data_IF_219846792275
#
_entry.id   IF_219846792275
#
_cell.length_a   1.000
_cell.length_b   1.000
_cell.length_c   1.000
_cell.angle_alpha   90.00
_cell.angle_beta   90.00
_cell.angle_gamma   90.00
#
_symmetry.space_group_name_H-M   'P 1'
#
loop_
_entity.id
_entity.type
_entity.pdbx_description
1 polymer ?
#
# COMPACT_ATOMS: atom_id res chain seq x y z
N UNK A 1 -9.42 -27.50 21.34
CA UNK A 1 -9.75 -27.59 20.68
C UNK A 1 -10.96 -27.04 19.80
N UNK A 2 -12.21 -27.49 19.97
CA UNK A 2 -13.45 -26.86 19.69
C UNK A 2 -13.77 -25.36 19.57
N UNK A 3 -13.07 -24.53 21.12
CA UNK A 3 -13.34 -23.42 20.95
C UNK A 3 -12.23 -22.29 20.16
N UNK A 4 -11.30 -22.86 19.50
CA UNK A 4 -10.35 -22.21 18.95
C UNK A 4 -10.89 -22.08 17.28
N UNK A 5 -11.08 -23.32 17.12
CA UNK A 5 -11.67 -23.78 15.68
C UNK A 5 -13.05 -22.31 15.45
N UNK A 6 -14.11 -22.02 16.59
CA UNK A 6 -14.58 -21.02 16.13
C UNK A 6 -14.47 -19.57 16.18
N UNK A 7 -13.43 -19.23 17.08
CA UNK A 7 -12.66 -18.07 16.62
C UNK A 7 -12.38 -17.75 15.46
N UNK A 8 -11.74 -18.79 14.55
CA UNK A 8 -11.18 -18.72 13.20
C UNK A 8 -12.21 -18.68 12.77
N UNK A 9 -13.46 -19.17 12.50
CA UNK A 9 -14.38 -18.94 11.88
C UNK A 9 -15.53 -18.13 11.87
N UNK A 10 -15.41 -17.47 12.67
CA UNK A 10 -16.16 -15.61 13.04
C UNK A 10 -15.42 -15.28 12.42
N UNK A 11 -13.98 -15.10 12.21
CA UNK A 11 -12.53 -14.06 11.24
C UNK A 11 -13.10 -14.21 10.10
N UNK A 12 -13.73 -15.59 9.62
CA UNK A 12 -13.76 -15.81 8.33
C UNK A 12 -14.95 -15.35 7.45
N UNK A 13 -15.96 -14.82 8.14
CA UNK A 13 -17.33 -14.15 7.99
C UNK A 13 -17.21 -12.88 7.88
N UNK A 14 -16.08 -12.22 7.90
CA UNK A 14 -15.79 -10.93 7.47
C UNK A 14 -15.42 -10.40 6.18
N UNK A 15 -14.76 -11.52 5.72
CA UNK A 15 -14.34 -11.21 4.29
C UNK A 15 -14.86 -11.50 3.03
N UNK A 16 -16.30 -10.90 3.25
CA UNK A 16 -17.37 -11.75 2.28
C UNK A 16 -18.27 -10.93 1.70
N UNK A 17 -17.69 -9.27 1.44
CA UNK A 17 -18.33 -8.23 0.95
C UNK A 17 -17.16 -7.26 -0.18
N UNK A 18 -16.42 -7.82 -0.94
CA UNK A 18 -16.21 -6.91 -2.04
C UNK A 18 -16.99 -6.37 -3.13
N UNK A 19 -18.06 -6.06 -2.87
CA UNK A 19 -19.04 -5.51 -4.01
C UNK A 19 -18.10 -4.47 -4.63
N UNK A 20 -18.18 -4.84 -5.90
CA UNK A 20 -17.77 -4.13 -7.23
C UNK A 20 -18.10 -2.57 -6.90
N UNK A 21 -17.35 -1.40 -6.50
CA UNK A 21 -17.74 -0.14 -6.38
C UNK A 21 -17.06 0.43 -7.68
N UNK A 22 -18.02 0.83 -8.23
CA UNK A 22 -17.67 2.07 -9.56
C UNK A 22 -16.13 2.81 -9.03
N UNK A 23 -14.98 3.06 -9.65
CA UNK A 23 -13.60 3.76 -9.86
C UNK A 23 -13.67 4.48 -8.71
N UNK A 24 -13.76 4.85 -7.86
CA UNK A 24 -13.45 6.19 -6.92
C UNK A 24 -11.88 5.89 -6.77
N UNK A 25 -11.56 7.22 -6.97
CA UNK A 25 -10.22 7.37 -6.33
C UNK A 25 -9.91 7.63 -5.21
N UNK A 26 -9.16 6.57 -4.19
CA UNK A 26 -8.69 6.95 -2.95
C UNK A 26 -8.23 7.76 -2.66
N UNK A 27 -8.38 8.96 -1.68
CA UNK A 27 -7.49 9.82 -1.24
C UNK A 27 -6.54 9.93 -0.12
N UNK A 28 -5.46 9.53 -0.60
CA UNK A 28 -4.42 8.70 0.27
C UNK A 28 -4.22 9.74 1.53
N UNK A 29 -4.03 11.21 1.40
CA UNK A 29 -3.61 12.30 1.92
C UNK A 29 -5.09 12.26 3.11
N UNK A 30 -6.06 11.68 3.00
CA UNK A 30 -7.31 11.91 4.09
C UNK A 30 -6.63 10.53 4.88
N UNK A 31 -7.11 10.79 6.13
CA UNK A 31 -7.16 10.17 7.30
C UNK A 31 -8.57 8.88 6.81
N UNK A 32 -7.95 7.36 7.73
CA UNK A 32 -8.58 6.46 7.40
C UNK A 32 -8.34 5.16 8.69
N UNK A 33 -9.25 4.66 8.92
CA UNK A 33 -9.00 3.45 10.27
C UNK A 33 -8.97 2.10 9.55
N UNK A 34 -8.27 2.05 10.43
CA UNK A 34 -7.56 0.37 10.40
C UNK A 34 -8.25 -0.79 12.02
N UNK A 35 -8.19 -1.97 11.45
CA UNK A 35 -8.29 -2.90 12.58
C UNK A 35 -6.87 -3.44 11.86
N UNK A 36 -6.67 -4.61 12.70
CA UNK A 36 -5.48 -5.61 12.63
C UNK A 36 -4.81 -6.71 13.75
N UNK A 37 -4.61 -7.81 13.14
CA UNK A 37 -4.33 -9.00 14.05
C UNK A 37 -2.57 -9.27 14.19
N UNK A 38 -2.07 -8.97 15.07
CA UNK A 38 -0.66 -10.01 15.11
C UNK A 38 -0.41 -11.21 15.57
N UNK A 39 0.88 -11.64 15.42
CA UNK A 39 1.63 -13.24 16.12
C UNK A 39 2.94 -13.01 15.97
N UNK A 40 3.69 -13.27 16.54
CA UNK A 40 5.24 -13.54 16.69
C UNK A 40 5.78 -13.96 18.10
N UNK A 41 6.69 -13.41 18.47
CA UNK A 41 7.82 -14.07 19.59
C UNK A 41 8.15 -12.71 20.46
N UNK A 42 8.48 -12.68 22.00
CA UNK A 42 9.01 -11.61 22.27
C UNK A 42 10.03 -12.55 23.16
N UNK A 43 10.92 -11.50 24.30
CA UNK A 43 11.70 -11.94 25.24
C UNK A 43 11.76 -10.74 26.31
N UNK A 44 11.27 -10.79 27.59
CA UNK A 44 11.98 -10.32 28.50
C UNK A 44 13.05 -10.37 29.18
N UNK A 45 13.81 -9.42 29.22
CA UNK A 45 15.51 -9.19 29.09
C UNK A 45 15.18 -9.45 30.81
N UNK A 46 16.21 -10.80 31.31
CA UNK A 46 16.45 -11.22 32.60
C UNK A 46 17.74 -11.64 32.89
N UNK A 47 18.60 -11.95 33.60
CA UNK A 47 19.73 -12.39 34.17
C UNK A 47 19.38 -14.06 33.60
N UNK A 48 18.86 -14.57 32.75
CA UNK A 48 18.72 -16.01 32.34
C UNK A 48 18.86 -15.60 30.88
N UNK A 49 19.30 -16.80 30.08
CA UNK A 49 19.25 -17.57 28.87
C UNK A 49 18.36 -16.85 27.96
N UNK A 50 18.10 -15.68 27.11
CA UNK A 50 17.38 -15.10 26.22
C UNK A 50 16.67 -16.49 25.52
N UNK A 51 17.64 -17.21 24.62
CA UNK A 51 16.69 -18.15 23.64
C UNK A 51 15.83 -19.72 24.67
N UNK A 52 16.10 -19.51 26.27
CA UNK A 52 14.77 -20.26 26.61
C UNK A 52 13.57 -19.73 26.90
N UNK A 53 14.06 -18.67 27.14
CA UNK A 53 12.61 -16.99 27.56
C UNK A 53 11.72 -16.85 26.15
N UNK A 54 12.29 -16.82 25.38
CA UNK A 54 11.38 -16.53 24.00
C UNK A 54 9.69 -17.34 23.92
N UNK A 55 8.87 -16.45 24.34
CA UNK A 55 7.56 -17.07 24.45
C UNK A 55 6.57 -16.64 22.89
N UNK A 56 5.54 -17.49 22.84
CA UNK A 56 4.80 -16.80 21.81
C UNK A 56 4.09 -15.42 22.08
N UNK A 57 3.58 -14.84 21.41
CA UNK A 57 2.75 -13.22 21.34
C UNK A 57 1.74 -13.13 20.20
N UNK A 58 0.41 -12.66 20.86
CA UNK A 58 -0.63 -12.12 20.16
C UNK A 58 -1.15 -11.37 20.20
N UNK A 59 -1.29 -10.23 19.29
CA UNK A 59 -2.15 -9.24 19.51
C UNK A 59 -2.83 -8.34 18.45
N UNK A 60 -3.82 -7.69 18.80
CA UNK A 60 -4.99 -7.02 18.44
C UNK A 60 -4.86 -5.41 18.15
N UNK A 61 -5.12 -4.92 17.11
CA UNK A 61 -4.63 -3.37 16.98
C UNK A 61 -5.99 -2.70 16.57
N UNK A 62 -6.67 -1.38 16.80
CA UNK A 62 -7.52 -0.68 15.98
C UNK A 62 -6.76 0.45 16.07
N UNK A 63 -7.07 1.19 15.24
CA UNK A 63 -6.20 2.52 15.35
C UNK A 63 -6.54 3.24 14.13
N UNK A 64 -6.46 4.78 14.14
CA UNK A 64 -6.92 5.86 13.08
C UNK A 64 -5.43 6.76 12.40
N UNK A 65 -5.57 7.18 11.13
CA UNK A 65 -4.78 8.08 10.79
C UNK A 65 -5.39 9.14 10.54
N UNK A 66 -4.93 10.35 11.10
CA UNK A 66 -5.61 11.79 10.94
C UNK A 66 -5.58 12.19 9.50
N UNK A 67 -3.95 12.23 8.79
CA UNK A 67 -3.63 12.08 8.01
C UNK A 67 -3.21 10.88 6.78
N UNK A 68 -1.64 11.17 5.91
CA UNK A 68 -1.03 10.28 5.68
C UNK A 68 -0.11 9.97 6.45
N UNK A 69 0.40 11.05 7.40
CA UNK A 69 1.70 10.68 8.47
C UNK A 69 1.50 10.73 9.56
N UNK A 70 0.24 11.37 10.32
CA UNK A 70 0.46 11.00 11.57
C UNK A 70 -1.30 9.99 12.34
N UNK A 71 -0.82 9.23 13.06
CA UNK A 71 -2.35 8.42 13.61
C UNK A 71 -1.92 8.22 14.79
N UNK A 72 -2.77 7.49 15.48
CA UNK A 72 -2.96 6.26 16.66
C UNK A 72 -3.78 5.62 17.23
N UNK A 73 -3.30 4.60 17.65
CA UNK A 73 -3.49 3.45 17.64
C UNK A 73 -3.95 2.94 19.21
N UNK A 74 -4.81 1.77 19.19
CA UNK A 74 -5.06 1.14 20.56
C UNK A 74 -4.49 -0.44 19.91
N UNK A 75 -3.31 -0.57 20.79
CA UNK A 75 -2.81 -1.99 20.93
C UNK A 75 -3.25 -2.71 22.13
N UNK A 76 -3.76 -4.08 21.79
CA UNK A 76 -3.71 -4.62 22.81
C UNK A 76 -2.76 -6.14 22.80
N UNK A 77 -2.20 -6.75 23.74
CA UNK A 77 -1.03 -7.86 23.19
C UNK A 77 -0.70 -8.44 24.62
N UNK A 78 -0.96 -9.97 24.50
CA UNK A 78 -0.76 -10.56 25.65
C UNK A 78 -0.30 -12.38 25.13
N UNK A 79 -0.18 -12.77 26.11
CA UNK A 79 0.14 -14.08 25.95
C UNK A 79 1.56 -14.77 27.46
N UNK A 80 1.68 -15.87 27.54
CA UNK A 80 2.63 -16.35 28.33
C UNK A 80 4.15 -15.46 28.19
N UNK A 81 4.41 -15.29 29.39
CA UNK A 81 5.61 -14.90 29.44
C UNK A 81 6.42 -15.46 30.43
N UNK A 82 7.81 -15.32 29.90
CA UNK A 82 9.02 -16.18 31.11
C UNK A 82 10.25 -15.25 31.68
N UNK A 83 10.83 -15.78 32.79
CA UNK A 83 11.63 -15.01 32.85
C UNK A 83 12.67 -16.14 34.14
N UNK A 84 13.55 -15.50 34.42
CA UNK A 84 14.61 -16.66 35.01
C UNK A 84 15.98 -15.89 35.90
N UNK A 85 16.43 -16.59 36.47
CA UNK A 85 18.03 -16.32 37.54
C UNK A 85 19.19 -17.69 36.78
N UNK A 86 19.93 -17.30 36.96
CA UNK A 86 20.96 -18.52 36.95
C UNK A 86 21.65 -18.31 37.77
N UNK A 87 21.65 -19.62 38.36
CA UNK A 87 22.44 -20.16 40.17
C UNK A 87 23.65 -19.31 40.53
N UNK A 88 24.16 -19.63 39.44
CA UNK A 88 25.69 -18.85 39.68
C UNK A 88 25.95 -17.65 39.80
N UNK A 89 25.26 -16.40 39.92
CA UNK A 89 25.04 -15.15 39.93
C UNK A 89 24.14 -14.96 41.13
N UNK A 90 23.24 -15.69 41.42
CA UNK A 90 23.09 -15.34 42.78
C UNK A 90 22.40 -16.41 44.03
N UNK A 91 24.08 -17.05 43.66
CA UNK A 91 24.68 -18.14 44.88
C UNK A 91 23.36 -19.26 45.12
N UNK A 92 22.78 -20.04 44.24
CA UNK A 92 21.68 -20.76 44.42
C UNK A 92 21.74 -21.82 44.04
N UNK A 93 21.28 -23.30 44.45
CA UNK A 93 21.73 -24.41 44.02
C UNK A 93 21.36 -24.89 42.93
N UNK A 94 20.72 -24.25 42.43
CA UNK A 94 19.98 -25.20 40.68
C UNK A 94 19.50 -23.30 40.04
N UNK A 95 19.61 -23.17 38.75
CA UNK A 95 18.65 -22.63 38.12
C UNK A 95 17.75 -22.40 37.98
N UNK A 96 16.45 -21.22 37.81
CA UNK A 96 15.32 -21.03 37.81
C UNK A 96 14.63 -20.34 36.91
N UNK A 97 13.74 -20.73 35.89
CA UNK A 97 13.25 -20.61 34.72
C UNK A 97 11.60 -20.28 36.24
N UNK A 98 11.14 -19.45 35.24
CA UNK A 98 9.56 -19.32 35.70
C UNK A 98 8.89 -18.63 34.66
N UNK A 99 7.16 -19.04 34.22
CA UNK A 99 6.51 -18.60 33.64
C UNK A 99 5.25 -17.54 34.18
N UNK A 100 4.69 -16.70 33.80
CA UNK A 100 3.48 -16.06 33.61
C UNK A 100 2.51 -15.71 32.78
N UNK A 101 1.50 -15.75 33.00
CA UNK A 101 0.48 -14.90 32.27
C UNK A 101 0.47 -13.20 32.15
N UNK A 102 0.25 -12.83 30.80
CA UNK A 102 0.20 -11.00 30.45
C UNK A 102 -0.26 -10.86 29.73
N UNK A 103 -1.47 -9.20 29.97
CA UNK A 103 -1.89 -8.85 28.74
C UNK A 103 -1.52 -7.07 29.14
N UNK A 104 -1.55 -6.67 27.93
CA UNK A 104 -0.94 -5.14 27.50
C UNK A 104 -2.20 -4.52 27.20
N UNK A 105 -2.53 -3.33 27.44
CA UNK A 105 -2.81 -2.16 26.39
C UNK A 105 -2.47 -1.44 26.60
N UNK A 106 -2.25 -0.72 25.04
CA UNK A 106 -1.72 0.53 24.81
C UNK A 106 -2.06 1.39 23.96
N UNK A 107 -1.80 3.06 24.04
CA UNK A 107 -2.09 3.87 22.92
C UNK A 107 -0.69 4.35 22.31
N UNK A 108 -0.34 4.03 21.43
CA UNK A 108 0.60 4.50 20.49
C UNK A 108 0.02 5.66 19.55
N UNK A 109 0.82 6.34 19.44
CA UNK A 109 1.51 7.25 18.76
C UNK A 109 1.70 6.63 17.08
N UNK A 110 1.85 6.75 15.72
CA UNK A 110 2.12 6.69 14.74
C UNK A 110 2.77 7.70 14.03
N UNK A 111 4.24 7.57 13.55
CA UNK A 111 4.39 8.54 12.61
C UNK A 111 4.81 7.36 11.14
N UNK A 112 4.36 7.74 9.85
CA UNK A 112 4.82 7.13 8.63
C UNK A 112 5.87 8.10 8.09
N UNK A 113 6.62 7.43 8.59
CA UNK A 113 8.16 7.93 8.41
C UNK A 113 8.81 8.20 6.43
N UNK A 114 7.82 7.45 5.79
CA UNK A 114 7.61 6.87 4.21
C UNK A 114 7.02 8.13 3.84
N UNK A 115 6.03 8.54 4.22
CA UNK A 115 5.08 9.90 3.78
C UNK A 115 6.07 11.46 4.58
N UNK A 116 6.25 11.08 5.84
CA UNK A 116 7.25 12.29 6.00
C UNK A 116 8.56 12.92 5.23
N UNK A 117 9.19 11.80 4.43
CA UNK A 117 10.72 11.45 3.96
C UNK A 117 10.17 12.24 2.69
N UNK A 118 9.14 11.53 2.00
CA UNK A 118 8.65 11.27 0.39
C UNK A 118 7.04 11.41 0.33
N UNK A 119 6.80 13.05 0.59
CA UNK A 119 5.53 13.24 0.42
C UNK A 119 4.43 13.08 -0.63
N UNK A 120 5.01 13.14 -1.80
CA UNK A 120 5.22 13.06 -3.14
C UNK A 120 4.92 11.76 -4.01
N UNK A 121 5.40 10.81 -2.98
CA UNK A 121 6.03 9.32 -3.41
C UNK A 121 4.02 9.06 -4.16
N UNK A 122 4.90 8.02 -5.18
CA UNK A 122 3.94 7.88 -6.32
C UNK A 122 3.02 6.29 -5.98
N UNK A 123 4.54 5.37 -5.37
CA UNK A 123 3.92 4.20 -5.26
C UNK A 123 4.18 4.48 -3.32
N UNK A 124 2.75 3.22 -3.52
CA UNK A 124 1.94 3.09 -2.01
C UNK A 124 2.10 1.79 -1.37
N UNK A 125 3.09 0.65 -1.98
CA UNK A 125 3.08 -0.42 -1.69
C UNK A 125 4.23 -0.35 -0.30
N UNK A 126 4.78 0.44 -0.40
CA UNK A 126 5.60 -0.10 0.96
C UNK A 126 5.33 1.23 2.24
N UNK A 127 5.46 1.10 3.75
CA UNK A 127 4.83 2.39 4.71
C UNK A 127 6.13 2.08 5.86
N UNK A 128 7.11 3.00 6.25
CA UNK A 128 7.68 2.83 7.60
C UNK A 128 6.89 3.62 8.56
N UNK A 129 6.46 3.15 9.63
CA UNK A 129 6.22 4.00 10.67
C UNK A 129 6.94 3.71 11.88
N UNK A 130 7.19 4.64 12.65
CA UNK A 130 7.93 4.63 13.84
C UNK A 130 6.77 4.72 14.95
N UNK A 131 6.90 3.85 16.14
CA UNK A 131 5.48 4.23 17.15
C UNK A 131 6.31 4.51 18.26
N UNK A 132 5.30 5.34 19.16
CA UNK A 132 5.96 5.54 20.70
C UNK A 132 4.05 5.58 21.25
N UNK A 133 4.25 4.65 22.69
CA UNK A 133 2.93 4.61 23.07
C UNK A 133 3.40 4.42 24.91
N UNK A 134 2.30 4.22 25.41
CA UNK A 134 2.52 4.06 27.05
C UNK A 134 1.10 3.55 27.34
N UNK A 135 0.74 2.28 28.26
CA UNK A 135 -0.16 1.96 28.68
C UNK A 135 -0.31 0.66 29.91
N UNK A 136 -0.88 0.56 30.11
CA UNK A 136 -0.97 -0.94 31.22
C UNK A 136 -0.89 -2.14 31.11
N UNK A 137 0.14 -2.79 31.72
CA UNK A 137 0.21 -4.55 31.89
C UNK A 137 -1.12 -4.74 33.15
N UNK A 138 -1.17 -5.88 32.85
CA UNK A 138 -1.91 -6.96 34.01
C UNK A 138 -1.05 -8.75 33.82
N UNK A 139 -0.69 -8.96 35.03
CA UNK A 139 0.05 -10.45 34.77
C UNK A 139 -0.56 -10.76 35.99
N UNK A 140 -1.04 -12.32 35.87
CA UNK A 140 -1.63 -13.50 36.73
C UNK A 140 -1.22 -14.59 36.16
N UNK A 141 -1.98 -15.49 37.58
CA UNK A 141 -0.65 -17.04 37.31
C UNK A 141 -0.20 -17.02 37.32
N UNK A 142 1.02 -16.46 38.56
CA UNK A 142 2.02 -15.89 38.97
C UNK A 142 2.56 -16.90 40.18
N UNK A 143 2.27 -18.68 40.01
CA UNK A 143 2.71 -19.66 40.84
C UNK A 143 3.91 -19.89 40.80
N UNK A 144 4.46 -20.04 39.68
CA UNK A 144 6.01 -20.13 39.81
C UNK A 144 6.85 -19.33 39.76
N UNK A 145 6.37 -17.81 39.41
CA UNK A 145 7.10 -16.33 39.85
C UNK A 145 7.37 -16.65 41.64
N UNK A 146 6.23 -16.61 42.13
CA UNK A 146 6.02 -16.27 43.65
C UNK A 146 7.03 -17.62 44.17
N UNK A 147 6.51 -19.18 43.55
CA UNK A 147 7.82 -19.99 44.29
C UNK A 147 9.17 -19.68 43.89
N UNK A 148 9.76 -19.03 42.63
CA UNK A 148 10.93 -18.38 42.47
C UNK A 148 11.15 -17.70 43.46
N UNK A 149 10.41 -16.22 43.51
CA UNK A 149 10.74 -15.68 45.07
C UNK A 149 10.87 -16.07 46.56
N UNK A 150 10.11 -17.17 46.76
CA UNK A 150 9.85 -17.70 47.82
C UNK A 150 11.91 -18.04 48.21
N UNK A 151 12.01 -19.26 47.05
CA UNK A 151 13.74 -19.49 46.82
C UNK A 151 14.37 -18.19 47.51
N UNK A 152 14.32 -17.09 46.61
CA UNK A 152 15.55 -16.04 46.83
C UNK A 152 15.30 -15.59 47.93
N UNK A 153 14.12 -15.23 48.96
CA UNK A 153 13.73 -14.82 49.97
C UNK A 153 14.70 -15.81 51.03
N UNK A 154 14.52 -17.36 51.15
CA UNK A 154 15.06 -18.03 52.03
C UNK A 154 16.95 -18.16 52.09
N UNK A 155 17.30 -17.33 50.36
CA UNK A 155 18.65 -17.12 50.47
C UNK A 155 18.68 -15.07 50.90
N UNK A 156 18.32 -14.60 51.52
CA UNK A 156 18.11 -13.57 52.29
C UNK A 156 17.79 -12.47 51.25
N UNK A 157 17.47 -12.48 49.84
CA UNK A 157 17.29 -11.35 49.20
C UNK A 157 16.29 -10.87 49.63
N UNK A 158 15.52 -9.42 49.80
CA UNK A 158 14.93 -8.87 50.06
C UNK A 158 14.03 -8.52 48.67
N UNK A 159 12.71 -9.24 48.71
CA UNK A 159 11.64 -9.33 47.59
C UNK A 159 10.62 -9.09 47.86
N UNK A 160 10.47 -8.71 48.79
CA UNK A 160 8.91 -8.45 49.68
C UNK A 160 7.97 -7.44 49.41
N UNK A 161 8.75 -7.18 48.05
CA UNK A 161 7.39 -5.73 47.48
C UNK A 161 6.85 -6.89 46.38
N UNK A 162 7.42 -7.53 45.39
CA UNK A 162 7.40 -8.54 44.60
C UNK A 162 6.16 -9.76 44.36
N UNK A 163 5.86 -10.17 45.62
CA UNK A 163 4.89 -11.14 45.95
C UNK A 163 3.68 -11.07 45.79
N UNK A 164 3.22 -10.85 44.56
CA UNK A 164 1.47 -10.97 44.82
C UNK A 164 1.01 -11.92 43.39
N UNK A 165 -0.47 -12.03 43.83
CA UNK A 165 -0.82 -13.11 42.64
C UNK A 165 -1.63 -12.15 41.50
N UNK A 166 -1.83 -11.51 41.83
CA UNK A 166 -2.02 -10.58 40.49
C UNK A 166 -1.59 -8.98 40.15
N UNK A 167 -1.17 -8.85 39.07
CA UNK A 167 -0.61 -7.12 39.45
C UNK A 167 -0.77 -6.52 38.08
N UNK A 168 -1.34 -5.23 38.27
CA UNK A 168 -1.07 -4.06 37.07
C UNK A 168 -0.27 -3.39 37.01
N UNK A 169 0.35 -3.02 35.97
CA UNK A 169 2.01 -1.75 35.87
C UNK A 169 1.66 -1.20 34.97
N UNK A 170 2.56 -0.02 34.95
CA UNK A 170 3.04 0.57 34.10
C UNK A 170 3.43 -0.06 32.57
N UNK A 171 3.15 0.21 31.51
CA UNK A 171 4.37 0.13 30.20
C UNK A 171 4.44 1.10 29.12
N UNK A 172 5.66 1.67 28.97
CA UNK A 172 5.93 2.50 27.67
C UNK A 172 6.61 1.54 26.63
N UNK A 173 6.64 2.24 25.28
CA UNK A 173 6.72 1.33 24.08
C UNK A 173 7.37 2.32 23.00
N UNK A 174 8.28 2.16 22.84
CA UNK A 174 8.84 2.49 21.19
C UNK A 174 8.83 1.74 20.53
N UNK A 175 8.82 1.81 18.74
CA UNK A 175 8.54 0.64 18.25
C UNK A 175 9.04 1.22 16.65
N UNK A 176 8.99 0.17 15.61
CA UNK A 176 8.91 0.32 14.10
C UNK A 176 8.14 -0.39 13.33
N UNK A 177 7.44 0.16 12.83
CA UNK A 177 6.32 -0.88 11.88
C UNK A 177 7.37 -0.85 10.38
N UNK A 178 6.89 -2.11 9.78
CA UNK A 178 7.59 -1.99 8.23
C UNK A 178 6.03 -2.51 7.50
N UNK A 179 5.41 -1.94 6.59
CA UNK A 179 4.24 -2.41 5.53
C UNK A 179 4.83 -2.43 4.06
N UNK A 180 3.95 -3.89 4.17
CA UNK A 180 3.78 -4.05 2.93
C UNK A 180 2.51 -4.23 2.09
N UNK A 181 1.83 -3.01 1.37
CA UNK A 181 0.39 -2.73 1.29
C UNK A 181 0.26 -3.42 0.04
N UNK A 182 -0.40 -4.49 0.03
CA UNK A 182 -0.41 -5.45 -1.49
C UNK A 182 -2.50 -4.98 -2.29
N UNK A 183 -3.05 -4.27 -1.19
CA UNK A 183 -3.89 -3.40 -2.12
C UNK A 183 -4.37 -2.28 -1.11
N UNK A 184 -5.27 -1.32 -1.63
CA UNK A 184 -5.10 -0.14 -0.79
C UNK A 184 -5.90 -0.52 0.97
N UNK A 185 -6.94 -1.89 0.94
CA UNK A 185 -7.44 -2.41 1.97
C UNK A 185 -6.88 -3.14 2.68
N UNK A 186 -5.52 -3.46 2.36
CA UNK A 186 -4.85 -4.92 3.44
C UNK A 186 -3.16 -4.50 3.12
N UNK A 187 -3.00 -4.71 4.51
CA UNK A 187 -1.38 -4.56 4.72
C UNK A 187 -0.74 -5.86 5.19
N UNK A 188 0.42 -5.98 4.91
CA UNK A 188 0.71 -7.47 5.80
C UNK A 188 2.30 -6.37 6.39
N UNK A 189 2.23 -6.57 7.87
CA UNK A 189 3.40 -5.34 8.58
C UNK A 189 4.45 -6.88 9.24
N UNK A 190 5.66 -5.77 9.70
CA UNK A 190 6.52 -6.48 10.69
C UNK A 190 6.98 -5.34 11.49
N UNK A 191 6.72 -5.63 12.72
CA UNK A 191 6.70 -4.85 13.86
C UNK A 191 7.53 -5.43 14.76
N UNK A 192 8.92 -4.38 15.05
CA UNK A 192 9.92 -4.60 16.31
C UNK A 192 9.75 -3.62 17.31
N UNK A 193 9.28 -4.11 18.50
CA UNK A 193 9.37 -3.23 19.57
C UNK A 193 9.96 -2.99 21.08
N UNK A 194 10.06 -2.37 21.62
CA UNK A 194 11.10 -2.31 22.56
C UNK A 194 9.96 -1.77 23.99
N UNK A 195 9.31 -2.25 24.64
CA UNK A 195 8.80 -2.33 25.47
C UNK A 195 9.19 -2.03 26.96
N UNK A 196 8.95 -0.79 27.83
CA UNK A 196 9.44 -0.26 28.88
C UNK A 196 8.25 -0.82 30.07
N UNK A 197 8.60 -1.95 31.20
CA UNK A 197 7.77 -2.52 32.51
C UNK A 197 8.48 -2.11 33.83
N UNK A 198 7.40 -1.54 34.29
CA UNK A 198 7.46 -1.51 35.92
C UNK A 198 8.46 -2.25 36.45
N UNK A 199 8.98 -2.15 37.62
CA UNK A 199 10.08 -2.96 38.42
C UNK A 199 9.59 -4.80 38.50
N UNK A 200 8.14 -4.26 39.04
CA UNK A 200 7.32 -5.48 39.31
C UNK A 200 6.59 -6.07 38.26
N UNK A 201 7.02 -6.45 36.84
CA UNK A 201 6.57 -7.32 35.79
C UNK A 201 7.62 -8.33 35.91
N UNK A 202 8.52 -8.46 36.47
CA UNK A 202 9.40 -9.60 36.18
C UNK A 202 10.65 -9.59 37.13
N UNK A 203 11.47 -11.06 37.93
CA UNK A 203 11.66 -11.00 38.84
C UNK A 203 13.40 -10.54 38.46
N UNK A 204 14.02 -9.23 38.61
CA UNK A 204 15.24 -8.48 38.35
C UNK A 204 15.68 -7.63 39.84
N UNK A 205 16.96 -8.54 40.00
CA UNK A 205 17.27 -7.68 41.58
C UNK A 205 17.95 -6.64 41.20
N UNK A 206 18.03 -5.86 41.61
CA UNK A 206 18.51 -4.65 41.21
C UNK A 206 18.57 -3.67 40.48
N UNK A 207 17.60 -3.94 39.99
CA UNK A 207 16.91 -2.73 38.71
C UNK A 207 15.70 -2.42 38.95
N UNK A 208 15.49 -0.73 38.88
CA UNK A 208 13.87 -0.38 38.35
C UNK A 208 12.93 -0.69 37.58
N UNK A 209 13.52 -1.44 36.25
CA UNK A 209 12.44 -1.47 35.36
C UNK A 209 13.09 -2.67 34.47
N UNK A 210 11.72 -3.59 33.76
CA UNK A 210 12.22 -4.55 33.17
C UNK A 210 12.18 -4.19 31.70
N UNK A 211 12.51 -4.44 30.86
CA UNK A 211 12.54 -4.22 29.39
C UNK A 211 11.91 -5.89 28.82
N UNK A 212 11.23 -5.86 27.83
CA UNK A 212 10.91 -6.72 27.16
C UNK A 212 10.73 -6.42 25.37
N UNK A 213 11.72 -7.14 24.69
CA UNK A 213 11.84 -6.86 23.27
C UNK A 213 10.47 -8.14 22.54
N UNK A 214 9.43 -7.71 21.51
CA UNK A 214 9.04 -8.49 20.83
C UNK A 214 8.88 -8.06 19.01
N UNK A 215 8.95 -9.20 18.33
CA UNK A 215 8.74 -8.96 16.79
C UNK A 215 7.45 -9.78 16.40
N UNK A 216 6.56 -8.99 15.74
CA UNK A 216 5.84 -9.95 15.18
C UNK A 216 5.00 -9.17 13.84
N UNK A 217 4.48 -9.94 13.20
CA UNK A 217 3.83 -10.62 12.25
C UNK A 217 2.18 -10.20 12.13
N UNK A 218 1.76 -8.84 11.09
CA UNK A 218 0.61 -8.89 11.06
C UNK A 218 -0.48 -8.36 9.99
N UNK A 219 -1.34 -9.02 10.06
CA UNK A 219 -2.64 -8.20 8.70
C UNK A 219 -3.16 -7.60 9.58
N UNK A 220 -3.15 -6.44 8.29
CA UNK A 220 -4.07 -4.79 9.22
C UNK A 220 -5.04 -4.41 7.48
N UNK A 221 -5.78 -4.49 8.09
CA UNK A 221 -7.46 -4.14 7.17
C UNK A 221 -7.54 -2.53 6.83
N UNK A 222 -7.49 -2.07 6.54
CA UNK A 222 -7.65 -0.28 6.12
C UNK A 222 -9.45 -0.04 6.20
N UNK A 223 -9.75 1.15 6.39
CA UNK A 223 -10.85 1.53 5.89
C UNK A 223 -11.51 3.19 6.16
N UNK A 224 -12.71 3.65 5.41
CA UNK A 224 -12.95 4.91 5.64
C UNK A 224 -12.45 5.68 4.98
N UNK A 225 -11.49 5.60 3.34
CA UNK A 225 -11.01 6.31 3.22
C UNK A 225 -12.14 6.97 2.11
N UNK A 226 -11.52 8.82 2.15
CA UNK A 226 -12.15 9.74 1.89
C UNK A 226 -12.14 9.00 0.22
N UNK A 227 -13.39 9.36 -0.65
CA UNK A 227 -12.98 8.87 -1.81
C UNK A 227 -13.87 10.46 -2.76
N UNK A 228 -12.60 10.72 -3.29
CA UNK A 228 -12.78 11.78 -4.40
C UNK A 228 -13.72 11.55 -5.56
N UNK A 229 -14.74 11.81 -5.74
CA UNK A 229 -15.24 11.88 -7.09
C UNK A 229 -14.94 11.89 -8.22
N UNK A 230 -14.68 11.10 -8.95
CA UNK A 230 -13.78 11.38 -10.30
C UNK A 230 -14.36 12.54 -11.28
N UNK A 231 -13.57 13.53 -11.35
CA UNK A 231 -14.07 14.50 -12.31
C UNK A 231 -15.30 13.75 -12.91
N UNK A 232 -16.76 14.05 -13.54
CA UNK A 232 -17.32 13.94 -14.60
C UNK A 232 -16.32 14.10 -15.67
N UNK A 233 -16.61 13.31 -16.95
CA UNK A 233 -16.22 13.05 -17.49
C UNK A 233 -16.96 14.60 -18.33
N UNK A 234 -15.96 15.47 -18.43
CA UNK A 234 -16.12 17.01 -19.30
C UNK A 234 -17.96 16.25 -20.28
N UNK A 235 -18.66 17.10 -19.93
CA UNK A 235 -19.80 16.95 -20.60
C UNK A 235 -19.30 16.93 -22.28
N UNK A 236 -19.76 15.62 -23.11
CA UNK A 236 -19.09 15.64 -24.37
C UNK A 236 -20.06 16.93 -24.85
N UNK A 237 -19.84 17.64 -25.49
CA UNK A 237 -20.37 18.77 -26.54
C UNK A 237 -20.85 18.11 -27.45
N UNK A 238 -22.07 17.67 -27.44
CA UNK A 238 -22.68 17.62 -28.65
C UNK A 238 -22.63 18.23 -29.23
N UNK A 239 -21.89 17.87 -30.11
CA UNK A 239 -21.28 18.51 -31.85
C UNK A 239 -22.82 18.63 -32.96
N UNK A 240 -23.43 20.17 -32.77
CA UNK A 240 -24.74 20.05 -33.27
C UNK A 240 -24.82 19.06 -34.11
N UNK A 241 -25.37 18.15 -34.12
CA UNK A 241 -26.01 17.16 -35.52
C UNK A 241 -25.86 17.96 -36.55
N UNK A 242 -25.36 17.89 -37.92
CA UNK A 242 -25.35 18.57 -38.70
C UNK A 242 -26.68 18.31 -39.39
N UNK A 243 -27.40 19.92 -39.39
CA UNK A 243 -28.70 19.91 -39.89
C UNK A 243 -28.55 19.20 -41.26
N UNK A 244 -30.10 18.16 -41.59
CA UNK A 244 -29.95 18.20 -42.78
C UNK A 244 -29.97 19.09 -44.15
N UNK A 245 -29.29 19.00 -45.02
CA UNK A 245 -29.12 20.21 -46.04
C UNK A 245 -30.83 20.27 -46.71
N UNK A 246 -31.43 22.25 -46.78
CA UNK A 246 -32.59 21.98 -47.07
C UNK A 246 -32.61 21.27 -48.61
N UNK A 247 -34.19 20.76 -48.51
CA UNK A 247 -34.66 19.88 -49.85
C UNK A 247 -34.44 20.80 -50.82
N UNK A 248 -33.93 20.75 -52.04
CA UNK A 248 -33.44 20.93 -53.31
C UNK A 248 -34.84 21.90 -53.94
N UNK A 249 -34.57 22.94 -54.17
CA UNK A 249 -35.76 24.14 -54.67
C UNK A 249 -35.79 23.72 -55.86
N UNK A 250 -37.05 23.11 -56.95
CA UNK A 250 -37.26 23.17 -58.24
C UNK A 250 -36.29 23.59 -59.57
N UNK A 251 -35.63 22.93 -59.95
CA UNK A 251 -34.49 23.77 -60.43
C UNK A 251 -35.10 24.43 -62.18
N UNK A 252 -35.07 25.47 -61.87
CA UNK A 252 -34.91 26.78 -63.27
C UNK A 252 -33.84 26.32 -63.82
N UNK A 253 -34.18 26.10 -65.51
CA UNK A 253 -33.55 25.45 -66.25
C UNK A 253 -32.06 26.67 -66.56
N UNK A 254 -30.99 26.93 -66.39
CA UNK A 254 -29.98 27.90 -67.01
C UNK A 254 -29.35 28.10 -68.43
N UNK A 255 -29.22 28.62 -68.99
CA UNK A 255 -28.26 28.74 -70.05
C UNK A 255 -26.79 28.73 -70.26
N UNK A 256 -26.10 27.85 -71.30
CA UNK A 256 -25.10 27.03 -70.60
C UNK A 256 -23.82 28.33 -70.83
N UNK A 257 -23.22 28.37 -69.47
CA UNK A 257 -21.92 29.50 -69.14
C UNK A 257 -20.65 28.61 -69.44
N UNK A 258 -19.61 28.83 -69.46
CA UNK A 258 -18.42 28.73 -69.93
C UNK A 258 -17.97 27.73 -69.67
N UNK A 259 -16.81 26.84 -69.60
CA UNK A 259 -16.30 25.72 -68.86
C UNK A 259 -15.09 26.50 -68.03
N UNK A 260 -15.34 26.12 -66.16
CA UNK A 260 -14.72 26.52 -65.48
C UNK A 260 -13.56 25.82 -65.32
N UNK A 261 -12.01 26.17 -65.18
CA UNK A 261 -10.43 25.65 -64.81
C UNK A 261 -11.19 24.51 -63.81
N UNK A 262 -10.27 23.89 -63.74
CA UNK A 262 -10.18 22.06 -62.96
C UNK A 262 -9.92 22.68 -61.42
N UNK A 263 -10.96 22.38 -60.49
CA UNK A 263 -11.09 22.78 -59.08
C UNK A 263 -9.79 21.71 -58.06
N UNK A 264 -8.71 22.14 -57.73
CA UNK A 264 -8.12 21.56 -56.73
C UNK A 264 -8.51 20.43 -56.28
N UNK A 265 -8.02 19.40 -56.67
CA UNK A 265 -8.28 17.98 -56.21
C UNK A 265 -7.82 17.58 -54.82
N UNK A 266 -8.79 17.73 -53.86
CA UNK A 266 -8.79 17.50 -52.21
C UNK A 266 -8.50 16.03 -52.38
N UNK A 267 -7.32 16.07 -52.44
CA UNK A 267 -6.61 14.60 -52.02
C UNK A 267 -7.15 14.19 -50.83
N UNK A 268 -7.51 12.86 -50.64
CA UNK A 268 -8.32 11.89 -49.62
C UNK A 268 -7.41 11.60 -48.68
N UNK A 269 -7.67 12.41 -47.43
CA UNK A 269 -6.40 12.00 -46.50
C UNK A 269 -6.63 10.35 -46.12
N UNK A 270 -5.72 9.61 -46.35
CA UNK A 270 -5.38 8.25 -46.20
C UNK A 270 -4.96 8.29 -43.88
N UNK A 271 -6.26 7.52 -43.74
CA UNK A 271 -6.02 7.69 -42.01
C UNK A 271 -4.70 6.79 -41.02
N UNK A 272 -4.26 7.49 -40.20
CA UNK A 272 -2.45 6.52 -39.63
C UNK A 272 -3.35 6.24 -38.73
N UNK A 273 -3.18 4.96 -38.27
CA UNK A 273 -3.64 4.26 -37.36
C UNK A 273 -2.38 3.28 -36.81
N UNK A 274 -1.34 3.38 -36.22
CA UNK A 274 -0.46 2.19 -35.90
C UNK A 274 -0.47 1.89 -34.49
N UNK A 275 -0.12 0.66 -33.93
CA UNK A 275 0.49 0.09 -32.86
C UNK A 275 1.67 -0.52 -32.58
N UNK A 276 2.19 0.43 -30.91
CA UNK A 276 3.53 -0.30 -30.78
C UNK A 276 3.05 -1.11 -30.05
N UNK A 277 3.48 -2.47 -29.40
CA UNK A 277 3.31 -3.64 -28.88
C UNK A 277 4.74 -3.10 -27.85
N UNK A 278 4.33 -3.83 -26.66
CA UNK A 278 5.36 -3.64 -25.46
C UNK A 278 5.46 -4.97 -24.73
N UNK A 279 6.81 -5.77 -24.45
CA UNK A 279 7.03 -7.12 -23.15
C UNK A 279 6.35 -6.22 -21.87
N UNK A 280 6.22 -6.82 -20.97
CA UNK A 280 6.40 -6.64 -19.59
C UNK A 280 7.34 -5.56 -18.89
N UNK A 281 7.06 -4.61 -18.18
CA UNK A 281 8.45 -3.76 -18.05
C UNK A 281 9.16 -3.28 -19.37
N UNK A 282 9.00 -3.56 -20.26
CA UNK A 282 9.38 -2.90 -21.55
C UNK A 282 8.66 -1.42 -21.30
N UNK A 283 9.15 -0.63 -22.14
CA UNK A 283 9.17 0.89 -22.43
C UNK A 283 9.81 1.50 -24.04
N UNK A 284 10.99 0.56 -24.53
CA UNK A 284 11.62 1.40 -25.68
C UNK A 284 10.73 0.59 -26.56
N UNK A 285 10.92 1.54 -27.41
CA UNK A 285 9.86 2.23 -28.89
C UNK A 285 11.41 1.93 -29.88
N UNK A 286 11.66 0.21 -30.37
CA UNK A 286 12.62 -0.33 -31.35
C UNK A 286 11.84 -0.83 -31.93
N UNK A 287 10.49 -0.52 -32.68
CA UNK A 287 9.61 -0.82 -33.78
C UNK A 287 9.79 0.03 -35.08
N UNK A 288 11.35 0.58 -35.14
CA UNK A 288 11.41 1.13 -36.39
C UNK A 288 10.68 1.41 -37.74
N UNK A 289 9.79 -0.08 -37.98
CA UNK A 289 9.26 0.00 -39.09
C UNK A 289 7.94 0.77 -39.02
N UNK A 290 7.49 0.72 -37.85
CA UNK A 290 6.28 1.49 -37.31
C UNK A 290 6.36 2.71 -37.21
N UNK A 291 7.77 3.00 -36.87
CA UNK A 291 8.07 4.98 -36.37
C UNK A 291 7.94 4.93 -37.93
N UNK A 292 8.72 4.10 -38.95
CA UNK A 292 9.25 5.13 -40.64
C UNK A 292 7.77 5.66 -41.12
N UNK A 293 7.16 4.34 -40.92
CA UNK A 293 5.75 4.28 -41.38
C UNK A 293 5.03 6.11 -41.05
N UNK A 294 4.88 6.09 -39.45
CA UNK A 294 4.30 7.32 -39.03
C UNK A 294 4.94 8.65 -39.41
N UNK A 295 6.03 8.39 -39.49
CA UNK A 295 7.36 10.00 -39.64
C UNK A 295 7.03 10.07 -41.40
N UNK A 296 6.89 9.16 -41.93
CA UNK A 296 6.62 9.50 -44.02
C UNK A 296 5.03 9.72 -43.91
N UNK A 297 4.01 9.27 -42.88
CA UNK A 297 2.70 9.87 -43.01
C UNK A 297 2.76 11.31 -42.72
N UNK A 298 3.39 11.90 -41.35
CA UNK A 298 3.59 13.23 -40.89
C UNK A 298 4.43 14.21 -42.20
N UNK A 299 5.26 13.53 -42.94
CA UNK A 299 6.14 13.97 -44.26
C UNK A 299 5.01 14.47 -45.68
N UNK A 300 4.35 13.38 -45.72
CA UNK A 300 2.99 13.64 -46.58
C UNK A 300 1.64 15.04 -46.09
N UNK A 301 1.66 15.07 -44.87
CA UNK A 301 0.44 15.67 -44.56
C UNK A 301 1.35 16.70 -43.76
N UNK A 302 2.09 17.46 -43.71
CA UNK A 302 2.92 18.52 -42.99
C UNK A 302 1.97 19.58 -42.02
N UNK A 303 0.99 19.28 -42.67
CA UNK A 303 -0.14 20.83 -41.83
C UNK A 303 -1.00 19.55 -40.54
N UNK A 304 -0.59 18.31 -40.28
CA UNK A 304 -1.59 17.60 -39.39
C UNK A 304 -0.86 16.99 -38.19
N UNK A 305 -1.65 17.12 -37.06
CA UNK A 305 -0.90 16.50 -36.16
C UNK A 305 -1.14 15.04 -35.76
N UNK A 306 -0.53 14.45 -35.03
CA UNK A 306 -0.41 13.07 -34.74
C UNK A 306 -0.59 12.94 -32.82
N UNK A 307 -1.96 12.11 -32.37
CA UNK A 307 -1.73 11.71 -30.96
C UNK A 307 -1.39 10.28 -30.46
N UNK A 308 -0.23 10.28 -29.71
CA UNK A 308 0.41 9.18 -29.33
C UNK A 308 -0.13 8.61 -27.99
N UNK A 309 -0.99 7.80 -28.02
CA UNK A 309 -1.90 7.36 -26.81
C UNK A 309 -0.99 5.89 -25.97
N UNK A 310 -0.71 5.81 -24.82
CA UNK A 310 -0.07 4.93 -23.94
C UNK A 310 -1.06 4.54 -22.50
N UNK A 311 -0.74 2.36 -23.31
CA UNK A 311 -1.93 2.19 -22.32
C UNK A 311 -1.02 1.13 -21.52
N UNK A 312 -1.66 0.31 -20.77
CA UNK A 312 -0.76 -0.71 -19.83
C UNK A 312 -1.95 -1.88 -19.12
N UNK A 313 -1.48 -2.89 -19.55
CA UNK A 313 -2.67 -4.15 -19.43
C UNK A 313 -2.98 -4.06 -17.62
N UNK A 314 -4.18 -4.24 -17.51
CA UNK A 314 -5.29 -4.82 -16.04
C UNK A 314 -4.38 -5.98 -15.02
N UNK A 315 -3.72 -7.13 -16.17
CA UNK A 315 -3.41 -8.47 -15.46
C UNK A 315 -2.10 -7.75 -14.72
N UNK A 316 -1.11 -7.02 -14.85
CA UNK A 316 0.09 -6.63 -14.12
C UNK A 316 -0.06 -5.89 -13.70
N UNK A 317 1.58 -5.54 -12.33
CA UNK A 317 0.92 -4.20 -11.60
C UNK A 317 -0.10 -3.98 -11.02
N UNK A 318 -0.08 -2.36 -10.62
CA UNK A 318 -1.19 -2.02 -9.90
C UNK A 318 -1.46 -0.97 -10.76
N UNK A 319 -2.85 0.29 -10.48
CA UNK A 319 -2.92 1.03 -11.39
C UNK A 319 -1.25 2.24 -11.11
N UNK A 320 -1.12 3.03 -10.23
CA UNK A 320 -0.11 3.30 -10.32
C UNK A 320 1.26 3.33 -11.30
N UNK A 321 1.87 1.63 -11.09
CA UNK A 321 2.85 1.31 -11.89
C UNK A 321 2.11 1.26 -13.41
N UNK A 322 1.33 0.65 -14.02
CA UNK A 322 0.52 0.92 -15.17
C UNK A 322 0.82 2.44 -15.53
N UNK A 323 -0.31 3.48 -15.09
CA UNK A 323 0.01 4.69 -15.29
C UNK A 323 0.84 5.24 -15.53
N UNK A 324 2.66 4.82 -14.98
CA UNK A 324 3.75 5.27 -15.05
C UNK A 324 4.49 4.64 -16.29
N UNK A 325 4.09 3.31 -16.30
CA UNK A 325 4.41 2.64 -17.81
C UNK A 325 4.06 3.19 -19.04
N UNK A 326 2.06 3.36 -18.97
CA UNK A 326 1.77 3.77 -19.80
C UNK A 326 2.35 5.08 -20.47
N UNK A 327 2.64 5.65 -19.60
CA UNK A 327 3.22 7.39 -19.95
C UNK A 327 4.51 7.09 -20.58
N UNK A 328 5.06 6.73 -19.64
CA UNK A 328 6.61 6.23 -20.27
C UNK A 328 6.83 5.41 -21.59
N UNK A 329 5.93 5.07 -21.95
CA UNK A 329 5.68 4.27 -23.71
C UNK A 329 5.64 5.33 -24.12
N UNK A 330 4.38 6.05 -24.07
CA UNK A 330 3.89 7.01 -25.20
C UNK A 330 5.13 8.33 -24.65
N UNK A 331 5.84 8.83 -23.73
CA UNK A 331 6.72 9.49 -24.17
C UNK A 331 7.80 8.90 -24.91
N UNK A 332 8.64 7.68 -24.92
CA UNK A 332 9.46 7.33 -25.22
C UNK A 332 9.32 6.93 -27.03
N UNK A 333 8.20 6.74 -27.63
CA UNK A 333 7.63 6.56 -28.60
C UNK A 333 7.79 8.16 -29.31
N UNK A 334 6.88 8.76 -28.40
CA UNK A 334 6.68 10.40 -28.99
C UNK A 334 8.40 11.43 -29.38
N UNK A 335 8.94 10.95 -28.12
CA UNK A 335 10.55 10.89 -28.30
C UNK A 335 11.14 10.15 -29.80
N UNK A 336 10.97 9.39 -30.00
CA UNK A 336 11.80 8.47 -30.78
C UNK A 336 11.04 9.26 -32.14
N UNK A 337 9.84 9.92 -32.51
CA UNK A 337 9.17 10.28 -33.93
C UNK A 337 9.68 11.42 -33.91
N UNK A 338 9.84 12.21 -32.68
CA UNK A 338 10.79 13.74 -32.63
C UNK A 338 12.02 13.53 -33.06
N UNK A 339 12.57 12.52 -32.71
CA UNK A 339 14.33 12.03 -33.18
C UNK A 339 14.36 11.85 -34.54
N UNK A 340 13.52 11.48 -34.97
CA UNK A 340 13.22 11.08 -36.64
C UNK A 340 12.74 12.49 -37.71
N UNK A 341 12.37 13.63 -36.94
CA UNK A 341 12.53 14.99 -37.65
C UNK A 341 11.09 15.44 -37.61
N UNK A 342 9.74 15.09 -36.76
CA UNK A 342 8.64 15.69 -36.68
C UNK A 342 8.78 16.20 -35.31
N UNK A 343 7.91 18.00 -35.75
CA UNK A 343 8.15 19.08 -35.25
C UNK A 343 7.26 18.60 -33.73
N UNK A 344 7.74 19.51 -32.79
CA UNK A 344 6.91 18.60 -31.45
C UNK A 344 5.60 18.80 -31.19
N UNK A 345 5.21 20.10 -31.42
CA UNK A 345 3.88 20.69 -32.03
C UNK A 345 2.86 19.97 -32.45
N UNK A 346 3.29 19.38 -33.12
CA UNK A 346 2.45 18.06 -33.97
C UNK A 346 2.12 17.17 -33.11
N UNK A 347 2.89 16.53 -32.16
CA UNK A 347 2.68 15.42 -31.52
C UNK A 347 2.01 15.68 -30.21
N UNK A 348 0.82 15.39 -29.76
CA UNK A 348 0.15 15.46 -28.89
C UNK A 348 0.59 14.11 -28.09
N UNK A 349 0.57 14.12 -26.81
CA UNK A 349 0.99 13.29 -25.82
C UNK A 349 -0.22 12.62 -24.55
N UNK A 350 -0.56 11.28 -24.60
CA UNK A 350 -1.61 11.01 -23.89
C UNK A 350 -1.38 9.64 -22.96
N UNK A 351 -1.79 9.42 -21.58
CA UNK A 351 -1.58 8.43 -21.23
C UNK A 351 -3.14 7.48 -20.47
N UNK A 352 -3.38 6.86 -20.70
CA UNK A 352 -4.30 5.85 -20.32
C UNK A 352 -4.45 5.19 -19.07
N UNK A 353 -3.16 4.28 -18.80
CA UNK A 353 -2.83 3.61 -17.52
C UNK A 353 -3.38 2.20 -18.15
N UNK A 354 -3.91 1.80 -17.05
CA UNK A 354 -4.81 0.30 -17.20
C UNK A 354 -6.05 0.92 -17.10
N UNK A 355 -6.79 1.97 -17.25
CA UNK A 355 -8.22 2.39 -17.35
C UNK A 355 -8.87 2.12 -18.31
N UNK A 356 -8.49 2.34 -19.61
CA UNK A 356 -8.84 1.82 -20.95
C UNK A 356 -7.91 0.34 -21.69
N UNK A 357 -8.69 -0.34 -22.02
CA UNK A 357 -8.43 -1.36 -22.34
C UNK A 357 -8.89 -1.62 -24.33
N UNK A 358 -7.72 -1.42 -24.95
CA UNK A 358 -8.16 -1.20 -26.56
C UNK A 358 -8.31 -2.40 -26.84
N UNK A 359 -7.53 -3.53 -25.85
CA UNK A 359 -7.37 -5.08 -26.81
C UNK A 359 -8.34 -6.30 -25.97
N UNK A 360 -9.16 -7.11 -26.26
CA UNK A 360 -9.26 -7.73 -25.40
C UNK A 360 -8.81 -8.65 -24.72
N UNK A 361 -7.74 -9.32 -25.53
CA UNK A 361 -6.52 -10.42 -24.74
C UNK A 361 -5.68 -9.05 -24.24
N UNK A 362 -5.51 -9.48 -22.43
CA UNK A 362 -4.83 -8.67 -21.69
C UNK A 362 -3.51 -7.80 -21.59
N UNK A 363 -2.67 -9.12 -22.99
CA UNK A 363 -1.22 -8.60 -22.72
C UNK A 363 -1.12 -7.59 -24.27
N UNK A 364 -1.81 -7.73 -25.38
CA UNK A 364 -1.84 -6.58 -25.96
C UNK A 364 -1.87 -5.22 -25.45
N UNK A 365 -3.15 -4.76 -24.53
CA UNK A 365 -2.67 -3.78 -23.61
C UNK A 365 -1.80 -3.15 -23.64
N UNK A 366 -0.38 -3.58 -23.19
CA UNK A 366 1.08 -3.18 -22.92
C UNK A 366 1.31 -2.74 -24.38
N UNK A 367 0.64 -1.45 -24.77
CA UNK A 367 0.89 -1.30 -26.43
C UNK A 367 1.05 0.60 -25.95
N UNK A 368 1.07 0.90 -27.19
CA UNK A 368 1.33 2.59 -27.15
C UNK A 368 0.40 2.65 -29.27
N UNK A 369 -0.68 3.28 -29.08
CA UNK A 369 -1.80 3.49 -30.59
C UNK A 369 -1.06 5.30 -30.64
N UNK A 370 -0.55 4.98 -32.21
CA UNK A 370 -0.60 6.48 -32.63
C UNK A 370 -1.58 6.91 -33.67
N UNK A 371 -2.52 7.83 -33.76
CA UNK A 371 -3.34 8.31 -34.67
C UNK A 371 -2.97 9.66 -35.16
N UNK A 372 -3.45 9.64 -36.44
CA UNK A 372 -3.17 11.07 -37.43
C UNK A 372 -4.40 11.75 -37.72
N UNK A 373 -4.29 12.71 -37.26
CA UNK A 373 -5.47 13.71 -37.19
C UNK A 373 -5.56 14.59 -38.41
#
# INVERSE_FOLDING_TARGET
MKKIINIAASVALLFGVATAAQAQEVDYTAGHNFIGVQAGGQVTLTHYDIADLITPQFGVQFGRYFNDKVGVRLHGMGYQNKGGFKADRFYLTADRAYKFNALTGDLDMLLNMTNIINPNRTSRAFDWVLLAGFGVNYTWDREEYNSAIADMKAYQYDCTDQYRHNRTGFNGRLGTQFNYNFCDAWALGLELQANYKDDVYNLKINDKCDWQVAALLGLTYKFGYKKTAKPAPAPVVEQPRPTPPPAPKPAVRPEPAPKPAPAPVVEKQEPLKETIFFKIRESDADQETILNKVVAWCNKYPNKGITVSGYADKGTGNASINKMYAEKRATKVADAIKAKGVAADRITVQSFGDTVQPFAENDLNRCTIIVGE
#
